data_IF_203759168171
#
_entry.id   IF_203759168171
#
_cell.length_a   1.000
_cell.length_b   1.000
_cell.length_c   1.000
_cell.angle_alpha   90.00
_cell.angle_beta   90.00
_cell.angle_gamma   90.00
#
_symmetry.space_group_name_H-M   'P 1'
#
loop_
_entity.id
_entity.type
_entity.pdbx_description
1 polymer ?
#
# COMPACT_ATOMS: atom_id res chain seq x y z
N UNK A 1 11.11 12.83 3.08
CA UNK A 1 11.15 12.61 1.61
C UNK A 1 9.51 13.09 1.13
N UNK A 2 9.44 14.11 0.54
CA UNK A 2 8.25 14.52 -0.18
C UNK A 2 7.88 13.69 -1.02
N UNK A 3 6.42 12.97 -0.95
CA UNK A 3 6.06 12.31 -2.12
C UNK A 3 5.32 13.27 -2.92
N UNK A 4 5.48 13.21 -4.23
CA UNK A 4 4.14 13.39 -5.30
C UNK A 4 3.34 12.68 -6.30
N UNK A 5 2.19 13.20 -6.70
CA UNK A 5 1.55 12.84 -7.47
C UNK A 5 2.27 11.90 -8.01
N UNK A 6 3.08 12.69 -8.79
CA UNK A 6 3.97 12.06 -10.40
C UNK A 6 4.70 10.85 -10.11
N UNK A 7 5.39 10.82 -8.55
CA UNK A 7 5.57 8.84 -8.33
C UNK A 7 4.99 8.00 -8.30
N UNK A 8 3.77 8.48 -8.47
CA UNK A 8 2.34 6.90 -8.41
C UNK A 8 1.75 7.20 -9.83
N UNK A 9 1.85 8.18 -10.53
CA UNK A 9 1.83 8.42 -12.09
C UNK A 9 2.71 7.63 -12.82
N UNK A 10 3.54 7.45 -12.17
CA UNK A 10 5.01 6.74 -12.87
C UNK A 10 5.01 5.25 -12.53
N UNK A 11 4.44 4.41 -11.81
CA UNK A 11 4.35 3.61 -11.19
C UNK A 11 4.17 2.53 -12.57
N UNK A 12 4.54 0.84 -12.27
CA UNK A 12 4.59 0.29 -13.43
C UNK A 12 2.88 -0.15 -13.76
N UNK A 13 2.87 -0.40 -15.66
CA UNK A 13 1.59 -0.91 -15.45
C UNK A 13 0.87 -2.04 -14.70
N UNK A 14 -0.13 -2.07 -14.63
CA UNK A 14 -0.92 -3.21 -13.55
C UNK A 14 -0.79 -4.60 -14.29
N UNK A 15 -0.67 -5.65 -13.14
CA UNK A 15 -0.74 -7.13 -13.89
C UNK A 15 -2.23 -7.34 -14.70
N UNK A 16 -2.53 -8.17 -15.50
CA UNK A 16 -3.75 -8.93 -15.49
C UNK A 16 -4.54 -9.14 -14.54
N UNK A 17 -5.83 -8.96 -14.51
CA UNK A 17 -6.74 -9.53 -13.66
C UNK A 17 -6.89 -10.86 -13.20
N UNK A 18 -6.62 -11.70 -14.01
CA UNK A 18 -6.07 -13.01 -13.41
C UNK A 18 -5.08 -13.06 -12.47
N UNK A 19 -3.93 -12.08 -12.82
CA UNK A 19 -2.64 -11.96 -11.71
C UNK A 19 -3.26 -11.86 -10.64
N UNK A 20 -3.70 -10.74 -10.71
CA UNK A 20 -4.18 -9.88 -9.53
C UNK A 20 -5.05 -10.50 -8.53
N UNK A 21 -5.78 -11.18 -9.53
CA UNK A 21 -6.98 -12.33 -8.54
C UNK A 21 -6.62 -13.50 -8.05
N UNK A 22 -5.35 -14.01 -8.96
CA UNK A 22 -4.52 -14.94 -8.04
C UNK A 22 -3.64 -14.81 -6.92
N UNK A 23 -3.20 -13.71 -7.42
CA UNK A 23 -1.87 -13.11 -6.03
C UNK A 23 -2.77 -13.13 -5.23
N UNK A 24 -3.70 -12.08 -5.16
CA UNK A 24 -4.86 -11.56 -3.86
C UNK A 24 -5.27 -12.90 -3.06
N UNK A 25 -5.83 -13.91 -4.13
CA UNK A 25 -6.14 -15.08 -3.26
C UNK A 25 -5.16 -15.81 -2.80
N UNK A 26 -3.88 -15.48 -2.70
CA UNK A 26 -2.57 -16.81 -2.32
C UNK A 26 -2.23 -15.68 -0.86
N UNK A 27 -2.02 -14.04 -1.13
CA UNK A 27 -1.51 -13.25 0.12
C UNK A 27 -3.10 -13.25 1.13
N UNK A 28 -4.08 -13.70 0.62
CA UNK A 28 -5.44 -13.66 1.80
C UNK A 28 -5.29 -15.40 2.84
N UNK A 29 -4.81 -15.92 1.72
CA UNK A 29 -4.54 -17.81 2.92
C UNK A 29 -3.58 -17.81 3.59
N UNK A 30 -2.42 -16.38 3.52
CA UNK A 30 -1.41 -16.11 4.05
C UNK A 30 -1.85 -15.33 5.27
N UNK A 31 -2.91 -14.64 5.06
CA UNK A 31 -3.24 -13.73 6.48
C UNK A 31 -2.65 -12.24 6.07
N UNK A 32 -2.00 -12.06 4.99
CA UNK A 32 -1.19 -10.83 4.65
C UNK A 32 -1.87 -9.42 4.41
N UNK A 33 -1.48 -8.43 4.94
CA UNK A 33 -2.51 -7.21 5.96
C UNK A 33 -1.14 -6.33 5.73
N UNK A 34 -0.95 -5.22 4.64
CA UNK A 34 -0.38 -4.18 4.71
C UNK A 34 0.04 -3.43 5.70
N UNK A 35 0.77 -3.01 7.18
CA UNK A 35 1.26 -2.00 8.19
C UNK A 35 1.07 -1.15 7.38
N UNK A 36 -0.57 -0.80 7.76
CA UNK A 36 -0.62 0.85 7.72
C UNK A 36 -0.74 1.96 8.51
N UNK A 37 -0.57 2.97 8.65
CA UNK A 37 -1.33 3.62 9.94
C UNK A 37 -2.45 4.29 9.13
N UNK A 38 -3.13 4.58 8.43
CA UNK A 38 -4.61 4.90 7.84
C UNK A 38 -4.40 3.26 7.22
N UNK A 39 -5.74 2.39 7.60
CA UNK A 39 -6.28 1.69 7.02
C UNK A 39 -6.57 1.80 4.95
N UNK A 40 -6.32 0.85 4.35
CA UNK A 40 -6.31 0.33 3.16
C UNK A 40 -7.52 -0.71 2.52
N UNK A 41 -8.41 -0.69 3.05
CA UNK A 41 -9.44 -1.84 2.83
C UNK A 41 -8.98 -2.54 1.15
N UNK A 42 -9.37 -3.35 0.99
CA UNK A 42 -8.58 -4.73 -0.23
C UNK A 42 -7.42 -4.15 -1.16
N UNK A 43 -6.53 -3.62 -0.10
CA UNK A 43 -5.34 -3.28 -0.92
C UNK A 43 -4.36 -4.14 -1.68
N UNK A 44 -4.65 -5.73 -1.59
CA UNK A 44 -3.99 -6.51 -2.31
C UNK A 44 -4.55 -6.84 -3.82
N UNK A 45 -5.55 -6.03 -3.95
CA UNK A 45 -6.55 -5.84 -5.15
C UNK A 45 -6.28 -4.46 -6.10
N UNK A 46 -5.58 -3.39 -5.45
CA UNK A 46 -5.45 -2.70 -5.90
C UNK A 46 -4.67 -2.24 -7.40
N UNK A 47 -5.05 -1.08 -8.02
CA UNK A 47 -4.39 -1.01 -9.25
C UNK A 47 -3.19 0.38 -8.90
N UNK A 48 -2.77 0.40 -9.71
CA UNK A 48 -2.09 1.87 -9.73
C UNK A 48 -3.26 3.09 -10.35
N UNK A 49 -4.24 3.05 -10.53
CA UNK A 49 -5.15 3.86 -10.30
C UNK A 49 -6.02 4.03 -9.10
N UNK A 50 -6.20 3.06 -8.24
CA UNK A 50 -6.25 3.10 -6.80
C UNK A 50 -5.07 3.96 -6.10
N UNK A 51 -4.05 3.14 -6.34
CA UNK A 51 -3.20 4.04 -5.90
C UNK A 51 -2.71 5.47 -5.58
N UNK A 52 -3.25 5.83 -7.81
CA UNK A 52 -3.22 7.65 -7.34
C UNK A 52 -3.89 8.20 -6.79
N UNK A 53 -5.71 7.23 -7.05
CA UNK A 53 -6.69 7.89 -6.06
C UNK A 53 -6.32 8.24 -4.58
N UNK A 54 -5.95 7.30 -4.22
CA UNK A 54 -5.28 7.17 -2.20
C UNK A 54 -4.45 8.20 -1.95
N UNK A 55 -3.36 8.62 -3.25
CA UNK A 55 -2.11 9.49 -2.75
C UNK A 55 -2.44 10.78 -2.96
N UNK A 56 -3.97 10.81 -3.44
CA UNK A 56 -4.40 12.29 -3.77
C UNK A 56 -5.65 12.85 -2.58
N UNK A 57 -6.53 11.32 -2.36
CA UNK A 57 -7.15 11.62 -1.13
C UNK A 57 -6.32 11.65 0.13
N UNK A 58 -4.85 11.40 -0.18
CA UNK A 58 -4.63 11.74 1.45
C UNK A 58 -3.25 12.89 1.31
N UNK A 59 -2.92 13.19 0.25
CA UNK A 59 -2.10 14.96 0.15
C UNK A 59 -3.27 15.92 0.23
N UNK A 60 -4.76 15.87 0.31
CA UNK A 60 -5.63 15.98 0.34
C UNK A 60 -6.73 16.36 1.87
N UNK A 61 -5.98 15.38 3.24
CA UNK A 61 -6.84 15.05 4.27
C UNK A 61 -6.78 16.04 5.21
N UNK A 62 -7.42 16.76 6.16
CA UNK A 62 -7.62 17.09 6.80
C UNK A 62 -7.66 16.93 8.57
N UNK A 63 -6.83 18.16 9.36
CA UNK A 63 -6.69 17.07 10.65
C UNK A 63 -7.52 16.64 11.52
N UNK A 64 -8.80 16.85 10.53
CA UNK A 64 -10.40 16.77 11.26
C UNK A 64 -10.78 15.25 11.04
N UNK A 65 -10.16 14.72 9.87
CA UNK A 65 -10.36 13.93 9.47
C UNK A 65 -10.60 12.32 10.33
N UNK A 66 -11.73 11.32 10.11
CA UNK A 66 -12.18 10.56 11.03
C UNK A 66 -10.76 9.42 11.06
N UNK A 67 -10.18 9.31 9.94
CA UNK A 67 -9.32 8.36 9.56
C UNK A 67 -8.14 8.34 10.22
N UNK A 68 -7.94 9.47 10.55
CA UNK A 68 -6.65 9.75 11.24
C UNK A 68 -6.82 10.44 12.74
N UNK A 69 -7.81 10.35 13.64
CA UNK A 69 -8.35 9.98 14.91
C UNK A 69 -7.97 9.51 16.05
N UNK A 70 -7.31 8.28 15.52
CA UNK A 70 -6.11 7.36 16.34
C UNK A 70 -4.60 8.28 16.48
N UNK A 71 -4.27 8.93 15.35
CA UNK A 71 -2.93 9.36 15.71
C UNK A 71 -3.04 11.01 15.71
N UNK A 72 -3.75 11.36 16.88
CA UNK A 72 -3.71 12.58 17.33
C UNK A 72 -2.30 13.08 18.12
N UNK A 73 -1.40 12.51 18.29
CA UNK A 73 0.14 12.75 18.64
C UNK A 73 0.80 13.36 17.48
N UNK A 74 0.33 13.02 16.25
CA UNK A 74 1.62 13.35 14.96
C UNK A 74 0.95 14.54 14.55
N UNK A 75 1.95 14.41 13.66
CA UNK A 75 1.80 16.16 12.51
C UNK A 75 1.18 15.38 11.58
N UNK A 76 -0.25 16.07 10.65
CA UNK A 76 -0.71 15.71 9.57
C UNK A 76 0.17 15.63 8.55
N UNK A 77 0.93 16.10 8.11
CA UNK A 77 2.28 16.37 7.19
C UNK A 77 2.93 15.07 7.62
N UNK A 78 3.24 14.78 8.49
CA UNK A 78 4.06 13.85 8.57
C UNK A 78 2.94 12.10 8.75
N UNK A 79 1.97 12.37 9.49
CA UNK A 79 1.20 11.08 9.12
C UNK A 79 1.22 10.77 7.40
N UNK A 80 0.58 11.67 6.99
CA UNK A 80 0.93 11.73 5.18
C UNK A 80 2.01 11.53 4.63
N UNK A 81 3.28 11.96 4.91
CA UNK A 81 4.54 11.46 4.72
C UNK A 81 4.58 10.11 4.52
N UNK A 82 4.34 9.48 6.11
CA UNK A 82 4.99 8.41 6.82
C UNK A 82 3.56 7.34 5.51
N UNK A 83 2.07 7.05 5.35
CA UNK A 83 1.30 7.12 4.96
C UNK A 83 1.69 6.60 3.47
N UNK A 84 2.06 7.27 2.87
CA UNK A 84 2.71 7.78 1.27
C UNK A 84 3.67 6.50 0.80
N UNK A 85 4.72 6.62 2.09
CA UNK A 85 5.70 5.80 1.92
C UNK A 85 5.66 4.33 1.78
N UNK A 86 4.63 4.14 3.21
CA UNK A 86 4.48 2.41 3.44
C UNK A 86 3.28 2.20 2.14
N UNK A 87 2.77 2.74 1.79
CA UNK A 87 2.31 2.74 0.35
C UNK A 87 2.89 2.03 -0.77
N UNK A 88 3.87 3.37 -1.25
CA UNK A 88 4.74 2.64 -2.26
C UNK A 88 5.15 1.55 -1.88
N UNK A 89 6.26 1.41 -1.02
CA UNK A 89 6.52 0.40 -0.45
C UNK A 89 5.97 -1.32 -0.44
N UNK A 90 4.66 -1.38 -0.24
CA UNK A 90 3.44 -2.41 -0.07
C UNK A 90 3.27 -2.60 -1.26
N UNK A 91 3.27 -1.54 -2.31
CA UNK A 91 3.05 -1.66 -3.64
C UNK A 91 3.59 -2.11 -4.57
N UNK A 92 5.10 -2.05 -4.52
CA UNK A 92 6.18 -2.44 -4.96
C UNK A 92 6.14 -3.87 -4.97
N UNK A 93 5.85 -4.47 -3.31
CA UNK A 93 6.10 -6.06 -2.99
C UNK A 93 5.21 -6.40 -3.93
N UNK A 94 3.81 -6.00 -3.53
CA UNK A 94 2.58 -6.69 -4.28
C UNK A 94 2.89 -6.67 -6.27
N UNK A 95 3.51 -5.59 -6.42
CA UNK A 95 3.83 -5.86 -8.12
C UNK A 95 4.77 -6.93 -8.21
N UNK A 96 5.65 -7.03 -7.70
CA UNK A 96 6.84 -8.49 -7.50
C UNK A 96 6.54 -9.46 -7.15
N UNK A 97 5.29 -9.70 -6.81
CA UNK A 97 4.32 -10.95 -6.47
C UNK A 97 3.24 -11.51 -7.36
N UNK A 98 2.92 -9.78 -8.34
CA UNK A 98 2.36 -10.21 -9.24
C UNK A 98 2.92 -10.96 -10.37
N UNK A 99 4.77 -10.24 -10.83
CA UNK A 99 5.65 -10.53 -11.55
C UNK A 99 5.85 -12.14 -11.56
N UNK A 100 5.61 -12.56 -9.87
CA UNK A 100 6.19 -13.92 -9.87
C UNK A 100 7.26 -14.25 -8.99
N UNK A 101 7.84 -12.56 -8.22
CA UNK A 101 8.95 -13.38 -7.84
C UNK A 101 8.67 -13.81 -6.49
N UNK A 102 9.60 -14.48 -6.42
CA UNK A 102 10.26 -15.61 -5.69
C UNK A 102 10.70 -15.16 -4.14
N UNK A 103 11.14 -14.31 -4.24
CA UNK A 103 12.26 -13.32 -3.05
C UNK A 103 10.95 -12.29 -2.81
N UNK A 104 10.09 -11.73 -3.47
CA UNK A 104 9.26 -10.66 -2.54
C UNK A 104 8.21 -12.19 -1.46
N UNK A 105 8.10 -13.41 -2.22
CA UNK A 105 7.11 -14.08 -0.73
C UNK A 105 7.85 -13.98 0.13
N UNK A 106 9.72 -14.31 0.32
CA UNK A 106 10.18 -14.49 1.25
C UNK A 106 10.02 -13.13 2.27
N UNK A 107 9.97 -12.05 1.71
CA UNK A 107 10.34 -10.44 2.15
C UNK A 107 8.41 -11.21 2.90
N UNK A 108 7.18 -11.26 2.25
CA UNK A 108 6.07 -11.41 3.05
C UNK A 108 6.44 -12.36 4.38
N UNK A 109 7.08 -13.13 3.97
CA UNK A 109 7.43 -14.40 5.27
C UNK A 109 8.11 -13.31 6.15
N UNK A 110 9.16 -13.40 6.13
CA UNK A 110 9.94 -12.26 7.28
C UNK A 110 9.17 -11.45 7.85
N UNK A 111 8.25 -10.17 6.96
CA UNK A 111 7.22 -9.03 7.68
C UNK A 111 6.29 -10.23 8.82
N UNK A 112 6.08 -11.65 8.75
CA UNK A 112 5.28 -11.81 9.84
C UNK A 112 5.82 -12.77 10.63
N UNK A 113 6.63 -13.49 10.68
CA UNK A 113 7.61 -14.34 10.74
C UNK A 113 8.06 -14.05 12.33
N UNK A 114 8.19 -12.91 12.47
CA UNK A 114 8.70 -12.23 13.59
C UNK A 114 7.67 -11.67 14.59
N UNK A 115 6.21 -12.13 14.28
CA UNK A 115 4.93 -11.53 15.18
C UNK A 115 4.56 -13.12 16.17
#
# INVERSE_FOLDING_TARGET
MKYTLEMFEELTPDASDEVIERTARDLKQHNYEPLLLIEAPNFIYWKKEDMINEASRLMNLDEDDESISHLEEMDIEDVIEQQLGMLLYYYEILTELREGDAEAWDLVHELYEDD
#
